data_IF_409356330498
#
_entry.id   IF_409356330498
#
_cell.length_a   1.000
_cell.length_b   1.000
_cell.length_c   1.000
_cell.angle_alpha   90.00
_cell.angle_beta   90.00
_cell.angle_gamma   90.00
#
_symmetry.space_group_name_H-M   'P 1'
#
loop_
_entity.id
_entity.type
_entity.pdbx_description
1 polymer ?
#
# COMPACT_ATOMS: atom_id res chain seq x y z
N UNK A 1 8.51 -11.61 1.49
CA UNK A 1 8.46 -10.90 0.49
C UNK A 1 9.06 -9.55 1.66
N UNK A 2 10.29 -8.99 0.95
CA UNK A 2 10.49 -7.95 1.89
C UNK A 2 9.98 -6.12 1.41
N UNK A 3 9.49 -5.99 2.50
CA UNK A 3 8.87 -4.76 1.87
C UNK A 3 9.66 -3.74 1.49
N UNK A 4 9.33 -2.76 0.90
CA UNK A 4 9.73 -1.94 -0.10
C UNK A 4 10.71 -0.79 0.76
N UNK A 5 12.07 -0.63 0.31
CA UNK A 5 12.95 0.30 0.95
C UNK A 5 12.63 1.78 0.68
N UNK A 6 12.60 2.10 -0.64
CA UNK A 6 11.76 3.73 0.02
C UNK A 6 10.53 3.64 -0.99
N UNK A 7 10.51 5.17 -1.10
CA UNK A 7 8.99 5.67 -1.96
C UNK A 7 8.04 5.41 -1.83
N UNK A 8 7.95 4.56 -0.76
CA UNK A 8 6.42 4.06 -0.13
C UNK A 8 6.08 5.22 0.47
N UNK A 9 4.46 5.24 1.45
CA UNK A 9 3.37 5.17 1.71
C UNK A 9 3.36 4.59 3.48
N UNK A 10 3.80 4.99 4.49
CA UNK A 10 3.39 4.07 5.93
C UNK A 10 2.48 4.20 6.99
N UNK A 11 1.41 4.37 6.81
CA UNK A 11 0.41 4.73 7.63
C UNK A 11 -0.09 4.46 8.89
N UNK A 12 -0.44 4.78 10.07
CA UNK A 12 -0.79 4.44 11.07
C UNK A 12 -1.92 3.70 10.99
N UNK A 13 -2.73 2.75 11.27
CA UNK A 13 -3.99 2.09 11.12
C UNK A 13 -4.52 2.49 13.04
N UNK A 14 -3.81 1.78 13.47
CA UNK A 14 -3.83 1.77 15.15
C UNK A 14 -2.76 2.37 16.04
N UNK A 15 -2.86 1.57 17.51
CA UNK A 15 -1.37 1.77 17.93
C UNK A 15 -0.54 0.47 17.87
N UNK A 16 -0.98 -0.40 17.26
CA UNK A 16 -0.21 -1.49 16.92
C UNK A 16 0.13 -2.55 15.76
N UNK A 17 -1.32 -1.44 14.75
CA UNK A 17 -0.86 -1.80 13.08
C UNK A 17 -0.85 -0.73 12.48
N UNK A 18 -0.21 -0.48 10.98
CA UNK A 18 -0.09 0.28 9.81
C UNK A 18 0.03 -0.17 9.03
N UNK A 19 -0.47 0.50 7.82
CA UNK A 19 -0.46 -0.04 6.52
C UNK A 19 0.75 0.56 5.34
N UNK A 20 1.71 -0.08 5.18
CA UNK A 20 2.82 -0.03 3.91
C UNK A 20 1.88 -0.14 2.33
N UNK A 21 2.23 1.11 1.61
CA UNK A 21 1.65 1.00 0.04
C UNK A 21 2.73 1.31 -0.88
N UNK A 22 2.20 0.60 -2.12
CA UNK A 22 3.69 1.16 -2.95
C UNK A 22 5.56 1.35 -2.61
N UNK A 23 5.61 2.02 -3.20
CA UNK A 23 7.65 2.20 -3.28
C UNK A 23 8.27 1.15 -4.10
N UNK A 24 9.56 1.36 -3.47
CA UNK A 24 10.56 0.50 -4.70
C UNK A 24 11.12 -0.79 -3.81
N UNK A 25 10.97 -1.76 -4.33
CA UNK A 25 11.20 -2.49 -4.15
C UNK A 25 13.07 -3.08 -5.10
N UNK A 26 13.60 -3.99 -4.50
CA UNK A 26 15.18 -4.01 -4.73
C UNK A 26 15.33 -5.75 -4.95
N UNK A 27 15.10 -6.22 -5.93
CA UNK A 27 15.29 -7.90 -5.71
C UNK A 27 16.72 -8.59 -5.85
N UNK A 28 17.60 -9.76 -5.48
CA UNK A 28 18.48 -9.84 -5.31
C UNK A 28 19.11 -9.51 -6.65
N UNK A 29 19.06 -9.61 -8.12
CA UNK A 29 19.63 -9.14 -9.30
C UNK A 29 19.64 -7.82 -9.70
N UNK A 30 19.47 -7.02 -8.35
CA UNK A 30 19.27 -5.29 -8.38
C UNK A 30 18.69 -4.59 -9.18
N UNK A 31 17.27 -5.65 -9.99
CA UNK A 31 16.79 -4.56 -10.39
C UNK A 31 15.73 -4.29 -9.57
N UNK A 32 15.06 -3.00 -10.10
CA UNK A 32 14.11 -1.74 -9.68
C UNK A 32 13.07 -1.67 -10.06
N UNK A 33 11.97 -2.42 -9.01
CA UNK A 33 11.05 -2.71 -9.87
C UNK A 33 9.78 -1.50 -8.61
N UNK A 34 8.73 -1.35 -8.91
CA UNK A 34 7.84 -0.84 -7.80
C UNK A 34 6.60 -1.69 -7.81
N UNK A 35 6.14 -1.39 -6.84
CA UNK A 35 5.40 -2.46 -6.23
C UNK A 35 3.61 -1.93 -5.68
N UNK A 36 2.77 -2.76 -5.83
CA UNK A 36 1.29 -2.63 -5.43
C UNK A 36 1.02 -3.51 -4.42
N UNK A 37 1.91 -4.02 -3.90
CA UNK A 37 1.78 -5.06 -2.91
C UNK A 37 1.27 -3.92 -1.64
N UNK A 38 0.52 -4.52 -1.00
CA UNK A 38 0.04 -4.00 0.48
C UNK A 38 0.58 -4.44 1.64
N UNK A 39 1.49 -4.27 2.73
CA UNK A 39 2.08 -4.78 3.42
C UNK A 39 1.78 -4.36 5.27
N UNK A 40 0.50 -5.16 5.61
CA UNK A 40 0.05 -4.89 7.20
C UNK A 40 0.94 -5.16 8.25
N UNK A 41 1.67 -4.09 9.00
CA UNK A 41 2.67 -4.43 10.06
C UNK A 41 1.46 -4.50 11.16
N UNK A 42 2.11 -5.48 11.77
CA UNK A 42 1.72 -5.47 13.27
C UNK A 42 3.03 -5.78 14.30
N UNK A 43 2.64 -4.62 15.25
CA UNK A 43 4.08 -4.67 16.29
C UNK A 43 3.64 -4.88 17.51
N UNK A 44 4.57 -5.39 18.45
CA UNK A 44 4.42 -5.47 19.83
C UNK A 44 5.65 -5.00 20.72
N UNK A 45 5.80 -5.35 21.70
CA UNK A 45 7.32 -4.77 22.60
C UNK A 45 8.15 -5.15 21.81
N UNK A 46 8.55 -6.32 21.53
CA UNK A 46 9.31 -7.52 21.25
C UNK A 46 9.59 -7.40 19.37
N UNK A 47 8.45 -7.46 19.22
CA UNK A 47 8.22 -8.25 17.95
C UNK A 47 7.40 -7.50 16.82
N UNK A 48 7.63 -7.45 15.40
CA UNK A 48 6.74 -6.63 14.47
C UNK A 48 6.56 -8.33 13.56
N UNK A 49 5.50 -8.18 13.00
CA UNK A 49 5.30 -8.76 12.04
C UNK A 49 4.53 -8.47 10.89
N UNK A 50 4.88 -9.14 9.35
CA UNK A 50 4.37 -8.50 8.27
C UNK A 50 3.47 -9.28 7.65
N UNK A 51 2.46 -8.80 7.49
CA UNK A 51 1.72 -9.54 6.23
C UNK A 51 2.06 -8.86 4.97
N UNK A 52 1.92 -9.60 4.21
CA UNK A 52 2.36 -9.45 3.01
C UNK A 52 0.71 -9.65 1.77
N UNK A 53 0.21 -8.63 0.94
CA UNK A 53 -1.26 -8.76 0.58
C UNK A 53 -1.04 -8.49 -1.02
N UNK A 54 -0.81 -9.85 -1.74
CA UNK A 54 -0.47 -9.77 -2.91
C UNK A 54 -1.94 -8.94 -3.99
N UNK A 55 -1.83 -8.55 -5.03
CA UNK A 55 -3.07 -8.56 -6.24
C UNK A 55 -3.44 -10.14 -6.49
N UNK A 56 -4.96 -10.19 -6.14
CA UNK A 56 -5.43 -11.75 -6.35
C UNK A 56 -5.69 -12.09 -7.87
N UNK A 57 -5.15 -12.70 -8.30
CA UNK A 57 -5.50 -13.26 -10.15
C UNK A 57 -6.92 -12.85 -10.26
N UNK A 58 -7.95 -12.94 -9.81
CA UNK A 58 -9.42 -13.00 -9.88
C UNK A 58 -10.21 -11.63 -9.96
N UNK A 59 -9.24 -10.06 -9.92
CA UNK A 59 -9.14 -8.68 -9.28
C UNK A 59 -8.92 -8.15 -10.33
N UNK A 60 -10.01 -7.37 -11.23
CA UNK A 60 -9.48 -6.16 -12.34
C UNK A 60 -9.35 -4.77 -11.81
N UNK A 61 -9.94 -4.56 -10.05
CA UNK A 61 -9.58 -3.23 -9.17
C UNK A 61 -8.38 -3.55 -8.40
N UNK A 62 -7.25 -2.71 -8.71
CA UNK A 62 -5.87 -3.25 -8.33
C UNK A 62 -5.25 -1.72 -8.84
N UNK A 63 -4.70 -1.36 -8.01
CA UNK A 63 -3.95 0.26 -8.39
C UNK A 63 -2.66 -0.53 -9.21
N UNK A 64 -2.35 0.30 -10.38
CA UNK A 64 -0.86 -0.30 -10.51
C UNK A 64 0.40 0.27 -9.35
N UNK A 65 1.51 -0.22 -9.67
CA UNK A 65 2.70 -0.70 -9.14
C UNK A 65 3.03 1.05 -9.02
N UNK A 66 3.13 1.50 -8.41
CA UNK A 66 3.36 3.00 -7.50
C UNK A 66 4.32 3.65 -6.54
N UNK A 67 5.06 4.48 -6.63
CA UNK A 67 6.13 5.50 -6.08
C UNK A 67 5.96 6.67 -5.45
N UNK A 68 6.59 7.28 -4.70
CA UNK A 68 5.94 8.80 -4.59
C UNK A 68 4.46 9.41 -4.79
N UNK A 69 3.84 8.67 -4.05
CA UNK A 69 2.50 8.94 -4.27
C UNK A 69 2.02 9.43 -2.65
N UNK A 70 0.71 10.13 -2.69
CA UNK A 70 0.21 10.67 -1.04
C UNK A 70 -0.41 9.25 -0.75
N UNK A 71 -0.67 9.43 0.87
CA UNK A 71 -1.55 8.46 1.05
C UNK A 71 -2.17 9.12 2.77
N UNK A 72 -3.32 8.39 3.23
CA UNK A 72 -3.82 8.79 4.29
C UNK A 72 -4.75 7.63 4.70
N UNK A 73 -4.88 7.73 6.06
CA UNK A 73 -5.97 6.60 6.81
C UNK A 73 -7.35 7.72 7.03
N UNK A 74 -8.73 7.16 6.64
CA UNK A 74 -9.04 8.05 7.68
C UNK A 74 -10.33 6.92 8.24
N UNK A 75 -10.53 7.30 8.81
CA UNK A 75 -11.69 6.39 10.15
C UNK A 75 -12.91 7.53 9.91
N UNK A 76 -13.52 5.95 8.92
CA UNK A 76 -15.21 6.68 9.06
C UNK A 76 -15.68 6.10 10.25
N UNK A 77 -17.03 6.80 10.74
CA UNK A 77 -17.64 6.06 11.63
C UNK A 77 -18.36 4.79 12.28
N UNK A 78 -17.77 4.21 11.66
CA UNK A 78 -18.05 2.92 11.57
C UNK A 78 -16.64 1.80 12.15
N UNK A 79 -15.83 2.90 12.88
CA UNK A 79 -14.11 2.05 12.97
C UNK A 79 -13.69 1.11 12.48
N UNK A 80 -13.92 1.86 11.40
CA UNK A 80 -12.82 0.69 10.14
C UNK A 80 -12.35 2.06 9.20
N UNK A 81 -10.94 1.80 9.57
CA UNK A 81 -9.85 2.59 8.84
C UNK A 81 -9.41 2.49 7.60
N UNK A 82 -9.69 3.42 6.17
CA UNK A 82 -9.59 3.07 4.85
C UNK A 82 -8.46 4.05 4.98
N UNK A 83 -7.64 3.47 3.63
CA UNK A 83 -6.29 4.14 3.25
C UNK A 83 -7.03 4.54 2.03
N UNK A 84 -6.92 5.67 1.87
CA UNK A 84 -6.51 6.99 0.41
C UNK A 84 -5.25 7.10 -0.16
N UNK A 85 -5.50 6.80 -1.21
CA UNK A 85 -4.13 7.25 -1.87
C UNK A 85 -4.53 7.82 -3.14
N UNK A 86 -3.22 8.78 -3.58
CA UNK A 86 -3.53 9.77 -4.94
C UNK A 86 -2.06 10.12 -5.19
N UNK A 87 -2.50 9.68 -6.88
CA UNK A 87 -1.52 10.16 -7.32
C UNK A 87 -0.01 9.23 -7.64
N UNK A 88 1.02 9.91 -7.51
CA UNK A 88 2.64 9.05 -7.91
C UNK A 88 3.07 8.80 -8.99
N UNK A 89 3.73 7.91 -9.17
CA UNK A 89 4.80 7.37 -10.40
C UNK A 89 4.29 5.80 -10.70
N UNK A 90 4.27 5.44 -11.96
CA UNK A 90 4.46 4.05 -12.13
C UNK A 90 5.79 3.61 -12.56
N UNK A 91 6.03 2.30 -13.01
CA UNK A 91 7.11 1.68 -13.29
C UNK A 91 7.56 2.53 -15.04
N UNK A 92 6.51 3.43 -15.67
CA UNK A 92 6.68 4.02 -16.99
C UNK A 92 7.48 5.82 -16.80
N UNK A 93 7.76 5.87 -15.28
CA UNK A 93 7.63 7.04 -14.53
C UNK A 93 6.69 8.18 -14.75
N UNK A 94 5.70 7.69 -15.66
CA UNK A 94 4.05 8.65 -15.72
C UNK A 94 3.92 8.78 -14.68
N UNK A 95 3.39 10.20 -14.50
CA UNK A 95 2.40 10.71 -13.36
C UNK A 95 1.03 10.05 -13.25
N UNK A 96 0.54 9.75 -11.92
CA UNK A 96 -0.33 8.95 -11.92
C UNK A 96 -1.36 10.27 -11.52
N UNK A 97 -2.87 10.43 -11.61
CA UNK A 97 -3.91 11.28 -11.53
C UNK A 97 -5.09 10.36 -10.55
N UNK A 98 -5.22 9.55 -10.65
CA UNK A 98 -5.82 8.62 -9.74
C UNK A 98 -5.97 8.71 -8.48
N UNK A 99 -7.13 8.43 -8.02
CA UNK A 99 -7.02 7.87 -6.63
C UNK A 99 -7.90 6.70 -6.24
N UNK A 100 -7.56 6.11 -4.94
CA UNK A 100 -7.69 4.65 -4.92
C UNK A 100 -7.94 4.89 -3.14
N UNK A 101 -9.05 4.24 -2.74
CA UNK A 101 -9.53 3.41 -1.43
C UNK A 101 -9.12 2.40 -0.53
N UNK A 102 -8.22 2.13 -0.24
CA UNK A 102 -8.38 0.45 0.35
C UNK A 102 -9.34 0.45 1.38
N UNK A 103 -10.07 -0.54 1.63
CA UNK A 103 -11.10 -1.18 2.81
C UNK A 103 -9.54 -2.13 3.56
N UNK A 104 -9.59 -2.15 4.60
CA UNK A 104 -8.45 -2.43 5.42
C UNK A 104 -8.68 -4.19 6.13
N UNK A 105 -9.92 -3.91 5.94
CA UNK A 105 -10.77 -4.96 6.35
C UNK A 105 -11.03 -6.24 5.85
N UNK A 106 -11.84 -5.80 4.47
CA UNK A 106 -12.02 -6.29 3.54
C UNK A 106 -11.13 -7.05 2.33
N UNK A 107 -9.63 -5.93 2.44
CA UNK A 107 -8.66 -6.24 1.68
C UNK A 107 -9.02 -5.87 0.07
N UNK A 108 -9.83 -5.13 0.26
CA UNK A 108 -10.16 -4.77 -1.03
C UNK A 108 -10.05 -3.22 -1.77
N UNK A 109 -9.64 -2.70 -2.86
CA UNK A 109 -9.68 -1.96 -3.75
C UNK A 109 -11.02 -0.89 -4.33
N UNK A 110 -10.99 0.24 -3.92
CA UNK A 110 -12.25 0.76 -5.47
C UNK A 110 -11.31 2.54 -5.68
N UNK A 111 -11.70 2.21 -7.02
CA UNK A 111 -11.40 3.57 -7.83
C UNK A 111 -11.72 4.43 -7.49
N UNK A 112 -12.00 5.87 -6.99
CA UNK A 112 -12.66 7.21 -6.81
C UNK A 112 -12.70 7.95 -7.98
N UNK A 113 -11.48 8.02 -8.71
CA UNK A 113 -11.50 8.94 -9.53
C UNK A 113 -10.40 8.23 -10.73
#
# INVERSE_FOLDING_TARGET
CIPPASAFIIEKINNTRAVLFGGRETDDDAKTTYTSNIYILEISISTVFWQCIKKPEAIDQWPVDRYYHAGAIIITGSDCPMLIISGGRDNSTDALDDCWIFNITQHSWIKVC
#
